data_IF_084642780378
#
_entry.id   IF_084642780378
#
_cell.length_a   1.000
_cell.length_b   1.000
_cell.length_c   1.000
_cell.angle_alpha   90.00
_cell.angle_beta   90.00
_cell.angle_gamma   90.00
#
_symmetry.space_group_name_H-M   'P 1'
#
loop_
_entity.id
_entity.type
_entity.pdbx_description
1 polymer ?
#
# COMPACT_ATOMS: atom_id res chain seq x y z
N UNK A 1 34.87 -0.35 -17.28
CA UNK A 1 34.09 0.33 -17.50
C UNK A 1 32.95 -0.39 -16.53
N UNK A 2 32.28 -0.14 -15.25
CA UNK A 2 32.01 -0.94 -14.26
C UNK A 2 30.29 -0.98 -14.67
N UNK A 3 30.12 -2.27 -14.67
CA UNK A 3 28.78 -2.78 -15.17
C UNK A 3 28.28 -2.14 -13.63
N UNK A 4 27.03 -1.50 -13.68
CA UNK A 4 25.80 -0.81 -13.04
C UNK A 4 25.58 -1.85 -12.55
N UNK A 5 25.82 -2.41 -11.12
CA UNK A 5 24.55 -2.76 -10.11
C UNK A 5 23.74 -2.28 -10.16
N UNK A 6 22.00 -2.80 -10.15
CA UNK A 6 20.86 -2.22 -10.08
C UNK A 6 20.84 -1.59 -8.79
N UNK A 7 20.06 -0.73 -8.55
CA UNK A 7 20.34 0.51 -7.25
C UNK A 7 19.39 -0.50 -6.41
N UNK A 8 19.99 -0.64 -5.42
CA UNK A 8 18.76 -1.20 -4.40
C UNK A 8 17.46 -0.42 -4.23
N UNK A 9 16.46 -0.70 -3.42
CA UNK A 9 15.26 0.21 -2.90
C UNK A 9 15.60 0.63 -2.01
N UNK A 10 15.48 2.12 -1.69
CA UNK A 10 15.66 2.24 -0.45
C UNK A 10 14.37 3.06 0.45
N UNK A 11 14.15 2.92 1.73
CA UNK A 11 12.96 3.24 2.45
C UNK A 11 12.96 4.28 3.07
N UNK A 12 12.25 5.64 3.40
CA UNK A 12 12.05 6.39 3.83
C UNK A 12 10.63 7.19 4.03
N UNK A 13 10.49 8.14 5.73
CA UNK A 13 9.25 8.40 5.33
C UNK A 13 8.97 9.27 4.79
N UNK A 14 7.66 9.83 4.45
CA UNK A 14 7.41 10.30 3.71
C UNK A 14 7.57 12.16 3.96
N UNK A 15 7.45 12.42 3.29
CA UNK A 15 7.77 14.19 3.26
C UNK A 15 6.70 14.68 2.44
N UNK A 16 6.39 16.09 2.74
CA UNK A 16 5.45 17.07 1.84
C UNK A 16 5.18 17.32 0.69
N UNK A 17 6.91 17.21 0.06
CA UNK A 17 7.18 17.52 -1.44
C UNK A 17 7.03 16.21 -1.90
N UNK A 18 6.73 15.08 -1.64
CA UNK A 18 6.00 14.01 -2.33
C UNK A 18 5.29 13.67 -2.62
N UNK A 19 4.11 14.27 -2.14
CA UNK A 19 2.54 14.40 -2.70
C UNK A 19 2.39 14.05 -4.21
N UNK A 20 2.80 15.10 -5.00
CA UNK A 20 2.78 15.10 -6.06
C UNK A 20 3.28 13.88 -6.85
N UNK A 21 4.71 13.26 -6.79
CA UNK A 21 5.05 12.11 -7.11
C UNK A 21 4.16 11.03 -7.13
N UNK A 22 4.11 10.80 -5.72
CA UNK A 22 2.97 9.68 -4.75
C UNK A 22 1.28 9.97 -5.64
N UNK A 23 0.73 11.04 -6.05
CA UNK A 23 0.00 11.20 -7.35
C UNK A 23 -0.18 10.00 -8.42
N UNK A 24 0.94 10.56 -8.85
CA UNK A 24 1.15 10.12 -10.11
C UNK A 24 1.55 8.71 -10.11
N UNK A 25 2.19 8.24 -9.33
CA UNK A 25 2.30 6.93 -9.15
C UNK A 25 1.54 6.02 -8.58
N UNK A 26 0.24 6.54 -7.66
CA UNK A 26 -0.70 6.12 -7.72
C UNK A 26 -1.66 5.85 -9.35
N UNK A 27 -2.06 6.69 -10.07
CA UNK A 27 -2.79 6.69 -11.50
C UNK A 27 -1.72 5.90 -12.59
N UNK A 28 -0.29 5.98 -12.11
CA UNK A 28 -0.01 5.00 -13.31
C UNK A 28 0.11 3.19 -12.49
N UNK A 29 -0.06 3.29 -11.32
CA UNK A 29 -0.33 1.91 -10.97
C UNK A 29 -1.93 1.17 -11.55
N UNK A 30 -2.97 2.38 -10.64
CA UNK A 30 -4.00 1.81 -11.53
C UNK A 30 -4.12 1.53 -12.61
N UNK A 31 -3.97 2.60 -13.59
CA UNK A 31 -3.92 2.49 -14.81
C UNK A 31 -3.08 1.17 -15.85
N UNK A 32 -2.25 0.60 -15.16
CA UNK A 32 -1.25 -0.21 -15.47
C UNK A 32 -1.68 -1.82 -14.98
N UNK A 33 -1.87 -1.29 -13.46
CA UNK A 33 -1.79 -2.73 -12.79
C UNK A 33 -3.35 -3.18 -12.60
N UNK A 34 -4.44 -2.75 -12.58
CA UNK A 34 -5.96 -2.61 -12.88
C UNK A 34 -6.49 -2.78 -14.24
N UNK A 35 -6.01 -3.01 -15.01
CA UNK A 35 -6.55 -3.14 -16.17
C UNK A 35 -7.57 -4.16 -16.67
N UNK A 36 -7.14 -5.36 -16.32
CA UNK A 36 -7.31 -6.70 -16.32
C UNK A 36 -9.06 -6.58 -15.18
N UNK A 37 -9.15 -5.83 -14.44
CA UNK A 37 -10.12 -6.32 -13.45
C UNK A 37 -11.13 -5.09 -13.30
N UNK A 38 -10.55 -4.14 -13.80
CA UNK A 38 -11.65 -3.28 -13.55
C UNK A 38 -11.88 -2.15 -14.97
N UNK A 39 -13.05 -1.81 -15.72
CA UNK A 39 -13.17 -1.26 -16.52
C UNK A 39 -12.35 0.73 -16.70
N UNK A 40 -12.18 1.35 -17.74
CA UNK A 40 -11.23 2.60 -17.62
C UNK A 40 -12.06 3.22 -17.13
N UNK A 41 -13.43 3.50 -17.21
CA UNK A 41 -14.11 4.59 -15.84
C UNK A 41 -14.13 3.91 -14.76
N UNK A 42 -14.07 2.65 -14.29
CA UNK A 42 -13.98 2.46 -13.34
C UNK A 42 -12.74 2.99 -12.61
N UNK A 43 -11.28 2.60 -13.30
CA UNK A 43 -10.05 2.55 -13.15
C UNK A 43 -9.95 4.42 -12.89
N UNK A 44 -10.97 5.23 -13.71
CA UNK A 44 -10.59 6.82 -13.12
C UNK A 44 -11.07 7.65 -12.26
N UNK A 45 -12.52 6.78 -12.02
CA UNK A 45 -13.12 7.06 -10.68
C UNK A 45 -12.44 6.71 -9.38
N UNK A 46 -11.71 5.46 -9.69
CA UNK A 46 -10.95 5.73 -8.72
C UNK A 46 -9.46 6.18 -8.21
N UNK A 47 -8.98 6.53 -9.51
CA UNK A 47 -8.15 7.37 -9.10
C UNK A 47 -8.29 8.41 -8.79
N UNK A 48 -8.92 9.24 -9.32
CA UNK A 48 -9.73 10.80 -8.74
C UNK A 48 -9.85 10.35 -7.22
N UNK A 49 -10.17 9.42 -7.09
CA UNK A 49 -11.41 9.45 -5.50
C UNK A 49 -9.91 9.21 -4.62
N UNK A 50 -8.76 8.95 -5.15
CA UNK A 50 -7.70 8.70 -3.91
C UNK A 50 -6.63 10.15 -3.69
N UNK A 51 -6.32 10.80 -5.54
CA UNK A 51 -5.81 11.83 -5.44
C UNK A 51 -6.62 12.85 -5.58
N UNK A 52 -7.43 13.10 -5.10
CA UNK A 52 -8.57 14.47 -4.49
C UNK A 52 -8.32 15.09 -3.50
N UNK A 53 -8.77 16.14 -3.45
CA UNK A 53 -8.69 17.15 -2.15
C UNK A 53 -7.61 16.58 -1.41
N UNK A 54 -6.76 17.00 -0.33
CA UNK A 54 -6.25 16.42 1.08
C UNK A 54 -5.47 15.26 1.15
N UNK A 55 -5.19 15.02 -0.25
CA UNK A 55 -4.34 13.84 -0.87
C UNK A 55 -3.18 14.05 0.14
N UNK A 56 -2.47 14.88 0.42
CA UNK A 56 -0.81 15.33 0.91
C UNK A 56 -1.33 15.20 2.98
N UNK A 57 -1.99 15.14 2.92
CA UNK A 57 -2.83 15.67 4.86
C UNK A 57 -2.88 14.64 4.67
N UNK A 58 -3.62 13.61 3.94
CA UNK A 58 -4.02 12.44 4.58
C UNK A 58 -2.63 11.40 4.46
N UNK A 59 -1.56 11.61 3.84
CA UNK A 59 -0.52 10.96 3.56
C UNK A 59 0.47 11.38 5.13
N UNK A 60 0.53 12.84 5.47
CA UNK A 60 0.89 13.03 6.75
C UNK A 60 0.34 12.56 7.64
N UNK A 61 -0.81 12.43 8.01
CA UNK A 61 -1.60 11.92 8.79
C UNK A 61 -1.48 10.63 9.27
N UNK A 62 -1.19 10.06 8.53
CA UNK A 62 -0.88 8.39 8.29
C UNK A 62 0.99 7.99 8.76
N UNK A 63 1.47 6.83 8.85
CA UNK A 63 2.79 6.88 9.18
C UNK A 63 2.49 5.57 7.30
N UNK A 64 3.29 7.11 6.63
CA UNK A 64 3.69 6.77 5.43
C UNK A 64 5.08 6.91 5.17
N UNK A 65 5.49 5.50 4.48
CA UNK A 65 7.00 5.24 4.19
C UNK A 65 7.18 5.11 2.53
N UNK A 66 7.73 5.58 1.77
CA UNK A 66 8.32 5.87 0.45
C UNK A 66 9.54 4.93 0.17
N UNK A 67 9.10 3.92 -0.95
CA UNK A 67 10.10 3.40 -1.15
C UNK A 67 10.78 4.11 -2.83
N UNK A 68 11.75 4.21 -3.01
CA UNK A 68 12.81 4.81 -3.33
C UNK A 68 13.74 4.40 -4.39
N UNK A 69 14.36 4.42 -5.88
CA UNK A 69 15.47 3.95 -6.57
C UNK A 69 16.09 5.44 -6.75
N UNK A 70 17.21 5.32 -6.36
CA UNK A 70 18.25 6.58 -7.02
C UNK A 70 17.42 7.60 -6.49
N UNK A 71 16.40 7.94 -5.82
CA UNK A 71 16.46 8.72 -5.01
C UNK A 71 14.74 9.19 -5.53
N UNK A 72 14.30 8.39 -6.44
CA UNK A 72 12.63 8.36 -7.19
C UNK A 72 11.80 7.69 -6.38
N UNK A 73 10.64 8.60 -6.01
CA UNK A 73 9.92 7.70 -4.92
C UNK A 73 9.19 6.29 -6.49
N UNK A 74 9.18 5.10 -6.36
CA UNK A 74 8.78 3.62 -6.64
C UNK A 74 7.62 2.93 -5.97
N UNK A 75 7.28 3.51 -4.72
CA UNK A 75 6.65 2.84 -4.05
C UNK A 75 5.95 3.34 -2.82
N UNK A 76 4.61 3.15 -2.32
CA UNK A 76 4.61 4.21 -1.05
C UNK A 76 3.24 3.15 -0.16
N UNK A 77 3.61 3.54 1.25
CA UNK A 77 2.69 2.50 1.95
C UNK A 77 2.17 3.31 3.25
N UNK A 78 0.68 3.67 3.30
CA UNK A 78 0.41 4.59 4.37
C UNK A 78 -0.47 3.39 5.11
N UNK A 79 -0.22 3.55 6.41
CA UNK A 79 -0.44 3.04 7.71
C UNK A 79 -1.57 4.03 8.78
N UNK A 80 -2.96 3.71 8.27
CA UNK A 80 -3.92 4.77 9.58
C UNK A 80 -4.12 3.93 10.94
N UNK A 81 -3.77 5.37 11.64
CA UNK A 81 -4.34 4.40 13.24
C UNK A 81 -3.45 3.34 13.45
N UNK A 82 -2.35 2.85 13.21
CA UNK A 82 -1.47 1.65 13.72
C UNK A 82 -2.29 0.48 13.20
N UNK A 83 -3.23 0.92 12.67
CA UNK A 83 -4.62 -0.62 12.22
C UNK A 83 -4.59 -1.18 10.68
N UNK A 84 -4.77 0.42 10.09
CA UNK A 84 -5.64 0.07 8.30
C UNK A 84 -4.59 0.49 7.82
N UNK A 85 -4.25 -0.28 6.67
CA UNK A 85 -3.32 -0.07 5.82
C UNK A 85 -4.43 1.19 4.07
N UNK A 86 -4.11 1.99 4.47
CA UNK A 86 -5.04 3.28 4.09
C UNK A 86 -4.56 3.06 2.68
N UNK A 87 -3.28 3.37 1.76
CA UNK A 87 -3.11 3.40 0.69
C UNK A 87 -1.61 2.67 -0.03
N UNK A 88 -1.57 1.87 -0.73
CA UNK A 88 -0.53 0.97 -0.86
C UNK A 88 -0.69 0.73 -2.55
N UNK A 89 0.58 1.51 -3.18
CA UNK A 89 0.64 1.41 -4.71
C UNK A 89 2.74 1.11 -4.44
N UNK A 90 2.31 0.34 -5.88
CA UNK A 90 4.27 0.39 -6.32
C UNK A 90 3.61 0.93 -7.80
N UNK A 91 4.91 1.55 -8.42
CA UNK A 91 4.87 1.98 -9.68
C UNK A 91 5.03 0.65 -10.43
N UNK A 92 4.62 0.35 -11.45
CA UNK A 92 4.37 -0.53 -12.73
C UNK A 92 5.84 -0.95 -13.03
N UNK A 93 6.91 -0.27 -13.57
CA UNK A 93 8.15 -0.29 -13.66
C UNK A 93 8.88 -0.90 -12.64
N UNK A 94 8.56 -0.51 -11.13
CA UNK A 94 8.96 -1.39 -10.19
C UNK A 94 8.35 -2.67 -9.49
N UNK A 95 7.34 -3.11 -10.40
CA UNK A 95 6.95 -4.26 -10.19
C UNK A 95 7.39 -5.42 -10.65
N UNK A 96 7.19 -6.16 -9.82
CA UNK A 96 7.72 -8.00 -9.85
C UNK A 96 9.41 -7.73 -9.25
N UNK A 97 9.72 -6.67 -8.41
CA UNK A 97 11.00 -6.42 -7.91
C UNK A 97 11.68 -6.21 -5.92
N UNK A 98 10.25 -6.83 -5.58
CA UNK A 98 9.95 -6.94 -4.45
C UNK A 98 10.17 -5.54 -3.55
N UNK A 99 9.63 -4.34 -4.05
CA UNK A 99 9.10 -3.60 -3.43
C UNK A 99 8.21 -3.24 -2.81
N UNK A 100 6.95 -4.23 -3.14
CA UNK A 100 5.52 -3.95 -2.42
C UNK A 100 6.57 -4.72 -1.09
N UNK A 101 6.81 -5.92 -1.12
CA UNK A 101 7.26 -6.79 0.20
C UNK A 101 8.21 -6.32 0.82
N UNK A 102 9.15 -5.37 0.77
CA UNK A 102 9.78 -4.42 1.00
C UNK A 102 9.04 -3.32 2.38
N UNK A 103 7.96 -2.52 1.41
CA UNK A 103 7.81 -1.35 1.99
C UNK A 103 6.35 -2.61 3.27
N UNK A 104 5.94 -3.39 2.76
CA UNK A 104 4.75 -4.24 3.26
C UNK A 104 5.06 -4.51 4.66
N UNK A 105 6.40 -5.50 4.93
CA UNK A 105 6.90 -5.66 5.69
C UNK A 105 7.74 -4.85 6.99
N UNK A 106 8.39 -3.16 6.12
CA UNK A 106 8.64 -2.19 7.30
C UNK A 106 7.50 -1.95 7.94
N UNK A 107 5.79 -2.06 6.82
CA UNK A 107 4.87 -1.19 7.71
C UNK A 107 5.08 -2.25 9.17
N UNK A 108 4.71 -3.80 8.59
CA UNK A 108 4.02 -4.38 10.12
C UNK A 108 5.02 -4.20 11.24
N UNK A 109 6.33 -4.87 10.40
CA UNK A 109 7.42 -4.32 11.57
C UNK A 109 6.67 -3.15 12.78
N UNK A 110 6.95 -2.00 12.32
CA UNK A 110 6.64 -0.81 12.64
C UNK A 110 4.93 -0.61 13.55
N UNK A 111 4.48 -1.67 12.90
CA UNK A 111 2.57 -1.88 13.86
C UNK A 111 3.27 -2.52 14.86
N UNK A 112 3.83 -3.72 14.82
CA UNK A 112 4.24 -4.44 15.91
C UNK A 112 5.02 -3.75 17.05
N UNK A 113 5.94 -2.84 16.70
CA UNK A 113 6.93 -2.14 17.33
C UNK A 113 6.31 -1.29 18.78
N UNK A 114 4.88 -0.65 17.40
CA UNK A 114 4.22 0.38 18.31
C UNK A 114 2.92 -0.11 19.37
N UNK A 115 2.90 -1.72 19.07
CA UNK A 115 1.71 -1.79 20.33
C UNK A 115 0.57 -2.51 19.22
N UNK A 116 0.47 -2.80 18.21
CA UNK A 116 -0.40 -3.33 17.00
C UNK A 116 -0.64 -4.54 17.22
N UNK A 117 -1.76 -4.53 17.07
CA UNK A 117 -2.45 -6.33 17.24
C UNK A 117 -3.26 -6.68 16.04
N UNK A 118 -3.61 -5.81 15.55
CA UNK A 118 -4.26 -6.42 14.10
C UNK A 118 -3.89 -5.30 12.74
N UNK A 119 -3.82 -5.67 11.94
CA UNK A 119 -3.84 -5.28 10.36
C UNK A 119 -4.76 -5.45 9.52
N UNK A 120 -5.86 -4.14 9.16
CA UNK A 120 -6.71 -4.79 8.44
C UNK A 120 -6.70 -3.79 7.01
N UNK A 121 -7.47 -4.55 5.49
CA UNK A 121 -6.89 -3.54 4.71
C UNK A 121 -8.17 -4.07 3.87
N UNK A 122 -8.40 -2.73 2.50
CA UNK A 122 -9.35 -3.49 1.93
C UNK A 122 -8.72 -3.30 0.25
N UNK A 123 -8.79 -4.65 -0.30
CA UNK A 123 -8.12 -4.78 -1.67
C UNK A 123 -8.76 -4.88 -2.37
N UNK A 124 -8.29 -4.53 -3.52
CA UNK A 124 -8.68 -4.42 -4.97
C UNK A 124 -8.61 -6.29 -5.09
N UNK A 125 -9.12 -6.80 -6.52
CA UNK A 125 -9.11 -8.11 -6.65
C UNK A 125 -7.65 -8.36 -7.32
N UNK A 126 -6.86 -7.69 -7.93
CA UNK A 126 -5.49 -7.61 -8.11
C UNK A 126 -4.37 -7.90 -7.13
N UNK A 127 -4.51 -6.94 -6.17
CA UNK A 127 -3.94 -6.92 -4.72
C UNK A 127 -4.00 -8.15 -3.72
N UNK A 128 -5.12 -8.99 -3.88
CA UNK A 128 -5.69 -10.16 -2.94
C UNK A 128 -4.45 -11.24 -2.50
N UNK A 129 -4.13 -11.88 -3.43
CA UNK A 129 -3.16 -12.27 -3.66
C UNK A 129 -1.51 -12.35 -2.73
N UNK A 130 -1.36 -10.59 -3.29
CA UNK A 130 -0.59 -10.37 -2.21
C UNK A 130 -0.60 -10.54 -0.65
N UNK A 131 -1.84 -10.66 -0.23
CA UNK A 131 -2.44 -10.46 0.94
C UNK A 131 -2.59 -11.61 2.09
N UNK A 132 -3.20 -12.23 0.87
CA UNK A 132 -3.42 -13.66 1.23
C UNK A 132 -2.27 -14.31 1.90
N UNK A 133 -0.75 -14.27 0.30
CA UNK A 133 0.58 -14.91 0.93
C UNK A 133 1.06 -14.09 2.06
N UNK A 134 0.63 -13.13 2.85
CA UNK A 134 1.14 -12.78 3.99
C UNK A 134 0.30 -12.77 5.41
N UNK A 135 -0.41 -14.01 4.60
CA UNK A 135 -1.10 -14.15 6.53
C UNK A 135 -2.58 -13.62 6.16
N UNK A 136 -2.83 -12.90 5.39
CA UNK A 136 -4.49 -11.54 5.61
C UNK A 136 -5.34 -13.15 5.20
N UNK A 137 -6.21 -12.53 6.04
CA UNK A 137 -7.75 -13.57 5.43
C UNK A 137 -9.19 -12.85 5.32
N UNK A 138 -9.71 -13.00 4.23
CA UNK A 138 -11.12 -12.51 3.80
C UNK A 138 -12.18 -12.19 5.18
N UNK A 139 -12.28 -11.13 4.72
CA UNK A 139 -13.84 -10.91 6.15
C UNK A 139 -15.07 -10.89 5.62
N UNK A 140 -15.00 -10.09 4.07
CA UNK A 140 -15.91 -9.62 3.56
C UNK A 140 -15.60 -9.32 2.18
N UNK A 141 -16.81 -9.15 1.43
CA UNK A 141 -16.61 -8.74 0.10
C UNK A 141 -17.43 -7.72 0.16
N UNK A 142 -16.96 -6.53 -0.48
CA UNK A 142 -17.52 -5.03 -0.43
C UNK A 142 -18.05 -4.50 -2.26
N UNK A 143 -19.03 -3.97 -1.90
CA UNK A 143 -19.13 -3.19 -2.86
C UNK A 143 -18.86 -1.64 -2.76
N UNK A 144 -18.15 -0.51 -3.49
CA UNK A 144 -18.65 0.63 -3.11
C UNK A 144 -18.56 1.58 -3.82
N UNK A 145 -19.33 3.03 -4.07
CA UNK A 145 -19.39 3.49 -5.25
C UNK A 145 -18.14 4.83 -4.98
N UNK A 146 -17.52 5.22 -6.21
CA UNK A 146 -16.55 5.88 -6.37
C UNK A 146 -17.56 6.60 -7.95
N UNK A 147 -17.46 7.85 -7.12
CA UNK A 147 -18.17 8.95 -8.31
C UNK A 147 -19.38 8.14 -8.82
N UNK A 148 -19.42 7.75 -10.40
CA UNK A 148 -20.91 7.46 -10.76
C UNK A 148 -20.21 5.24 -10.92
N UNK A 149 -18.84 5.24 -10.08
CA UNK A 149 -19.12 3.68 -10.95
C UNK A 149 -18.62 2.92 -9.66
N UNK A 150 -18.94 1.38 -9.60
CA UNK A 150 -19.13 0.52 -8.46
C UNK A 150 -17.90 -0.48 -8.74
N UNK A 151 -16.99 -0.55 -7.44
CA UNK A 151 -15.99 -0.96 -7.06
C UNK A 151 -15.87 -2.22 -6.83
N UNK A 152 -15.44 -3.47 -6.58
CA UNK A 152 -15.43 -4.00 -5.83
C UNK A 152 -14.35 -4.55 -5.01
N UNK A 153 -14.27 -4.75 -3.79
CA UNK A 153 -13.10 -5.31 -3.23
C UNK A 153 -13.33 -6.21 -1.82
N UNK A 154 -12.42 -6.58 -1.19
CA UNK A 154 -12.54 -7.29 -0.05
C UNK A 154 -11.55 -6.74 1.34
N UNK A 155 -12.38 -6.79 1.93
CA UNK A 155 -11.86 -6.81 3.51
C UNK A 155 -11.04 -7.33 4.08
N UNK A 156 -9.60 -7.29 4.64
CA UNK A 156 -9.27 -8.70 5.01
C UNK A 156 -8.45 -8.35 6.10
N UNK A 157 -8.05 -8.87 6.90
CA UNK A 157 -7.08 -9.23 8.44
C UNK A 157 -6.10 -10.03 8.02
N UNK A 158 -5.40 -9.44 9.42
CA UNK A 158 -4.09 -10.48 9.82
C UNK A 158 -4.01 -9.94 11.24
N UNK A 159 -4.22 -10.84 12.07
CA UNK A 159 -3.78 -10.67 13.53
C UNK A 159 -2.09 -10.70 13.66
N UNK A 160 -1.80 -9.84 14.60
CA UNK A 160 -0.26 -9.39 14.62
C UNK A 160 -0.24 -10.47 15.76
N UNK A 161 0.90 -11.35 15.99
CA UNK A 161 1.12 -11.98 17.06
C UNK A 161 1.33 -11.32 18.35
N UNK A 162 1.61 -11.14 19.79
CA UNK A 162 1.45 -10.70 20.62
C UNK A 162 3.00 -10.45 20.52
N UNK A 163 3.62 -9.72 20.96
CA UNK A 163 4.93 -9.17 21.14
C UNK A 163 5.45 -10.36 22.58
N UNK A 164 5.86 -11.25 22.22
CA UNK A 164 6.04 -11.79 23.27
C UNK A 164 5.72 -12.39 23.72
N UNK A 165 5.07 -12.75 23.33
CA UNK A 165 4.52 -12.80 23.71
C UNK A 165 4.76 -14.29 24.38
N UNK A 166 4.75 -14.34 24.34
CA UNK A 166 5.16 -15.18 24.36
C UNK A 166 5.66 -15.51 25.50
N UNK A 167 6.04 -14.51 25.29
CA UNK A 167 7.27 -14.21 25.85
C UNK A 167 6.72 -14.88 27.06
N UNK A 168 6.36 -15.05 27.23
CA UNK A 168 5.90 -15.15 27.82
C UNK A 168 5.86 -16.33 28.72
N UNK A 169 5.88 -16.54 28.86
CA UNK A 169 5.97 -17.27 29.17
C UNK A 169 5.75 -18.04 29.30
N UNK A 170 5.84 -18.07 29.55
CA UNK A 170 5.92 -18.93 30.69
C UNK A 170 6.28 -19.34 30.90
#
# INVERSE_FOLDING_TARGET
MTDPSPSLPGLRPFLPDDAGALAELCLASIEELAAEDYSEAQQEAWAESIVADGFGERLARSLTLVATVEGAPVGFIALRDNRHVDLFFVHPRAAGQGVGAMLYDAVERLARARGGVLLTVDVSDNARGFFERRGFTALRRNTVTVGDEWLGNTTMEKPLAAPDAGGGSP
#
